data_IF_437705249166
#
_entry.id   IF_437705249166
#
_cell.length_a   1.000
_cell.length_b   1.000
_cell.length_c   1.000
_cell.angle_alpha   90.00
_cell.angle_beta   90.00
_cell.angle_gamma   90.00
#
_symmetry.space_group_name_H-M   'P 1'
#
loop_
_entity.id
_entity.type
_entity.pdbx_description
1 polymer ?
#
# COMPACT_ATOMS: atom_id res chain seq x y z
N UNK A 1 10.11 -18.81 4.09
CA UNK A 1 9.85 -18.25 5.61
C UNK A 1 8.46 -16.98 5.24
N UNK A 2 8.45 -16.52 4.28
CA UNK A 2 7.13 -15.81 4.34
C UNK A 2 5.87 -16.73 3.58
N UNK A 3 6.35 -18.15 3.40
CA UNK A 3 5.45 -19.40 3.44
C UNK A 3 4.49 -19.84 4.10
N UNK A 4 4.93 -19.40 5.89
CA UNK A 4 4.44 -19.39 6.74
C UNK A 4 3.19 -18.89 7.42
N UNK A 5 3.25 -17.44 6.48
CA UNK A 5 1.92 -16.62 6.23
C UNK A 5 0.67 -17.04 5.21
N UNK A 6 -0.28 -17.15 5.77
CA UNK A 6 -1.79 -17.00 4.78
C UNK A 6 -1.24 -16.12 3.40
N UNK A 7 -1.06 -16.54 2.23
CA UNK A 7 -1.14 -15.44 1.01
C UNK A 7 -2.50 -16.31 0.11
N UNK A 8 -3.29 -15.27 -0.44
CA UNK A 8 -4.43 -15.62 -1.52
C UNK A 8 -3.54 -15.04 -2.97
N UNK A 9 -3.74 -15.26 -3.77
CA UNK A 9 -3.22 -15.23 -4.91
C UNK A 9 -4.28 -13.92 -5.57
N UNK A 10 -4.00 -12.52 -5.56
CA UNK A 10 -5.06 -11.51 -5.85
C UNK A 10 -4.32 -11.02 -7.37
N UNK A 11 -2.74 -11.19 -7.59
CA UNK A 11 -2.36 -10.32 -8.66
C UNK A 11 -1.38 -11.51 -9.56
N UNK A 12 -0.75 -11.12 -10.59
CA UNK A 12 0.16 -11.28 -11.15
C UNK A 12 1.76 -11.31 -11.06
N UNK A 13 2.22 -12.25 -10.46
CA UNK A 13 3.37 -12.12 -9.77
C UNK A 13 4.28 -13.21 -10.44
N UNK A 14 5.57 -13.27 -10.24
CA UNK A 14 6.50 -12.00 -10.16
C UNK A 14 6.19 -10.82 -10.84
N UNK A 15 6.43 -9.52 -10.78
CA UNK A 15 6.49 -8.51 -11.75
C UNK A 15 7.51 -8.04 -12.71
N UNK A 16 7.37 -7.98 -13.69
CA UNK A 16 8.90 -8.13 -14.48
C UNK A 16 9.88 -6.24 -13.85
N UNK A 17 11.46 -6.64 -14.01
CA UNK A 17 11.87 -5.28 -13.66
C UNK A 17 12.41 -5.26 -15.25
N UNK A 18 11.98 -4.07 -16.09
CA UNK A 18 12.97 -3.65 -16.90
C UNK A 18 13.81 -2.57 -16.99
N UNK A 19 14.81 -2.65 -18.12
CA UNK A 19 15.95 -1.19 -18.15
C UNK A 19 15.45 -0.60 -18.92
N UNK A 20 15.19 0.74 -18.25
CA UNK A 20 14.79 2.30 -18.55
C UNK A 20 16.06 2.45 -19.77
N UNK A 21 16.21 1.72 -20.69
CA UNK A 21 17.46 2.55 -21.74
C UNK A 21 17.51 3.89 -21.92
N UNK A 22 16.68 4.35 -22.84
CA UNK A 22 16.47 5.88 -23.25
C UNK A 22 16.31 6.88 -22.08
N UNK A 23 15.97 7.14 -20.58
CA UNK A 23 15.84 7.88 -19.16
C UNK A 23 17.51 7.66 -18.68
N UNK A 24 17.73 6.28 -19.22
CA UNK A 24 19.49 6.38 -18.42
C UNK A 24 19.93 6.91 -19.64
N UNK A 25 20.34 6.75 -21.00
CA UNK A 25 21.10 7.39 -21.85
C UNK A 25 20.80 9.22 -21.72
N UNK A 26 19.75 9.61 -21.53
CA UNK A 26 19.08 10.65 -21.29
C UNK A 26 20.04 11.50 -20.28
N UNK A 27 19.81 11.13 -19.36
CA UNK A 27 20.45 11.40 -18.01
C UNK A 27 22.02 11.58 -18.32
N UNK A 28 22.80 10.52 -18.71
CA UNK A 28 23.99 10.26 -19.01
C UNK A 28 24.27 8.97 -17.85
N UNK A 29 23.35 8.13 -17.46
CA UNK A 29 23.53 7.69 -16.15
C UNK A 29 22.29 7.74 -15.13
N UNK A 30 22.39 7.44 -13.77
CA UNK A 30 22.84 6.04 -13.75
C UNK A 30 21.81 4.99 -14.21
N UNK A 31 22.23 3.60 -14.06
CA UNK A 31 21.40 2.38 -14.65
C UNK A 31 20.08 2.68 -14.58
N UNK A 32 19.05 2.87 -14.80
CA UNK A 32 17.42 3.06 -14.28
C UNK A 32 16.91 1.66 -14.60
N UNK A 33 15.79 0.85 -13.85
CA UNK A 33 14.91 0.20 -14.05
C UNK A 33 13.96 0.15 -13.49
N UNK A 34 12.79 -0.60 -13.91
CA UNK A 34 11.63 -0.46 -13.20
C UNK A 34 10.77 -1.78 -12.97
N UNK A 35 10.87 -2.04 -11.29
CA UNK A 35 9.98 -3.03 -10.68
C UNK A 35 8.65 -2.77 -11.23
N UNK A 36 7.73 -3.34 -11.67
CA UNK A 36 6.29 -2.81 -12.69
C UNK A 36 5.53 -3.22 -11.85
N UNK A 37 5.32 -3.13 -10.53
CA UNK A 37 4.40 -3.32 -9.95
C UNK A 37 3.01 -2.59 -10.21
N UNK A 38 2.95 -1.82 -10.89
CA UNK A 38 1.77 -1.47 -11.56
C UNK A 38 0.80 -2.39 -12.56
N UNK A 39 1.64 -3.00 -12.95
CA UNK A 39 1.04 -4.57 -13.68
C UNK A 39 1.00 -5.21 -12.80
N UNK A 40 -0.08 -5.28 -12.07
CA UNK A 40 -0.21 -6.60 -10.58
C UNK A 40 -1.65 -7.22 -11.69
N UNK A 41 -2.60 -6.41 -12.11
CA UNK A 41 -3.39 -7.02 -12.41
C UNK A 41 -5.04 -7.08 -11.50
N UNK A 42 -4.73 -6.74 -10.52
CA UNK A 42 -6.38 -6.64 -9.52
C UNK A 42 -6.86 -5.31 -9.64
N UNK A 43 -7.72 -5.09 -10.49
CA UNK A 43 -8.59 -4.12 -10.89
C UNK A 43 -7.69 -2.62 -11.92
N UNK A 44 -6.57 -3.22 -12.37
CA UNK A 44 -5.67 -1.97 -13.23
C UNK A 44 -4.36 -2.08 -12.66
N UNK A 45 -3.95 -3.21 -11.19
CA UNK A 45 -2.87 -3.55 -10.72
C UNK A 45 -2.49 -1.88 -9.85
N UNK A 46 -1.23 -2.18 -9.18
CA UNK A 46 -0.59 -1.73 -8.18
C UNK A 46 -0.52 -1.85 -6.93
N UNK A 47 0.22 -1.48 -6.42
CA UNK A 47 1.20 -1.55 -4.79
C UNK A 47 0.15 -2.51 -3.79
N UNK A 48 -0.95 -2.38 -4.05
CA UNK A 48 -2.01 -2.40 -2.89
C UNK A 48 -2.21 -3.86 -2.85
N UNK A 49 -2.08 -4.76 -4.08
CA UNK A 49 -2.34 -5.52 -4.41
C UNK A 49 -1.36 -6.54 -3.50
N UNK A 50 0.01 -6.00 -3.72
CA UNK A 50 0.57 -7.29 -2.80
C UNK A 50 0.45 -7.06 -1.33
N UNK A 51 0.23 -6.53 -0.77
CA UNK A 51 -0.16 -6.76 0.68
C UNK A 51 -1.52 -6.71 1.07
N UNK A 52 -2.51 -7.01 -0.38
CA UNK A 52 -4.09 -7.43 0.14
C UNK A 52 -3.78 -9.05 0.00
N UNK A 53 -2.86 -9.68 -0.90
CA UNK A 53 -2.57 -10.95 -1.06
C UNK A 53 -2.32 -11.28 0.49
N UNK A 54 -2.16 -10.67 1.83
CA UNK A 54 -1.68 -11.23 3.05
C UNK A 54 -3.20 -10.27 4.47
N UNK A 55 -3.37 -9.41 3.50
CA UNK A 55 -4.80 -9.26 4.77
C UNK A 55 -6.25 -9.29 4.23
N UNK A 56 -6.14 -9.91 2.96
CA UNK A 56 -7.28 -10.84 2.72
C UNK A 56 -7.83 -12.14 3.64
N UNK A 57 -6.32 -12.97 3.60
CA UNK A 57 -6.49 -13.97 4.46
C UNK A 57 -7.05 -13.49 5.89
N UNK A 58 -5.96 -12.97 6.28
CA UNK A 58 -6.26 -12.20 7.57
C UNK A 58 -7.98 -11.79 8.30
N UNK A 59 -8.35 -11.60 6.93
CA UNK A 59 -9.69 -11.00 7.11
C UNK A 59 -10.52 -12.18 7.43
N UNK A 60 -10.53 -13.23 6.17
CA UNK A 60 -11.37 -14.34 6.21
C UNK A 60 -11.12 -15.16 7.56
N UNK A 61 -9.66 -15.17 8.21
CA UNK A 61 -9.74 -15.79 9.09
C UNK A 61 -10.12 -15.15 10.39
N UNK A 62 -10.86 -14.08 10.31
CA UNK A 62 -11.37 -13.29 11.45
C UNK A 62 -12.75 -13.30 10.88
N UNK A 63 -13.44 -14.33 10.21
CA UNK A 63 -14.46 -14.65 9.86
C UNK A 63 -15.43 -13.40 9.51
N UNK A 64 -14.49 -12.59 8.51
CA UNK A 64 -15.10 -11.11 8.33
C UNK A 64 -16.28 -11.59 7.01
N UNK A 65 -17.30 -10.57 7.56
CA UNK A 65 -18.43 -10.28 5.93
C UNK A 65 -17.96 -9.37 5.24
N UNK A 66 -17.86 -8.20 5.84
CA UNK A 66 -17.34 -7.08 5.41
C UNK A 66 -16.15 -6.53 5.76
N UNK A 67 -15.22 -5.83 5.00
CA UNK A 67 -14.12 -5.33 4.94
C UNK A 67 -14.81 -3.90 4.66
N UNK A 68 -14.02 -3.07 5.71
CA UNK A 68 -14.11 -1.43 5.80
C UNK A 68 -12.48 -1.18 5.32
N UNK A 69 -12.78 -0.01 4.56
CA UNK A 69 -11.05 0.59 4.48
C UNK A 69 -11.65 2.42 4.35
N UNK A 70 -10.70 2.94 4.01
CA UNK A 70 -10.79 4.42 4.13
C UNK A 70 -9.60 5.04 2.81
N UNK A 71 -9.94 5.84 2.16
CA UNK A 71 -9.30 6.75 2.11
C UNK A 71 -9.29 8.13 0.89
N UNK A 72 -8.39 8.72 -0.05
CA UNK A 72 -8.80 9.77 -0.75
C UNK A 72 -10.07 9.25 -1.67
N UNK A 73 -10.42 10.66 -2.25
CA UNK A 73 -11.92 10.10 -3.36
C UNK A 73 -11.05 9.12 -4.49
N UNK A 74 -10.39 9.19 -5.04
CA UNK A 74 -9.46 8.79 -6.04
C UNK A 74 -8.60 7.61 -5.46
N UNK A 75 -8.84 7.28 -4.15
CA UNK A 75 -7.39 5.99 -4.43
C UNK A 75 -7.67 4.86 -4.51
N UNK A 76 -6.15 4.73 -4.95
CA UNK A 76 -5.76 3.51 -5.47
C UNK A 76 -6.13 2.08 -4.64
N UNK A 77 -5.89 2.61 -3.66
CA UNK A 77 -6.35 1.51 -2.17
C UNK A 77 -7.26 0.67 -2.40
N UNK A 78 -8.78 1.91 -2.22
CA UNK A 78 -10.07 1.35 -2.33
C UNK A 78 -10.12 0.68 -3.11
N UNK A 79 -10.05 0.71 -4.55
CA UNK A 79 -10.16 0.33 -5.90
C UNK A 79 -9.90 -1.24 -5.50
N UNK A 80 -8.51 -1.30 -5.22
CA UNK A 80 -8.02 -2.62 -5.15
C UNK A 80 -8.20 -3.55 -3.99
N UNK A 81 -8.95 -2.74 -3.04
CA UNK A 81 -9.84 -3.00 -1.95
C UNK A 81 -11.41 -3.90 -2.03
N UNK A 82 -11.76 -3.29 -2.52
CA UNK A 82 -12.82 -3.24 -3.62
C UNK A 82 -13.12 -4.81 -4.52
N UNK A 83 -12.11 -4.48 -5.39
CA UNK A 83 -11.66 -5.52 -6.33
C UNK A 83 -11.56 -6.99 -5.41
N UNK A 84 -10.71 -6.81 -4.72
CA UNK A 84 -10.27 -7.94 -4.00
C UNK A 84 -11.57 -8.87 -3.01
N UNK A 85 -12.39 -7.78 -2.54
CA UNK A 85 -13.97 -7.95 -1.75
C UNK A 85 -14.42 -8.75 -3.21
N UNK A 86 -15.15 -8.38 -3.84
CA UNK A 86 -15.83 -8.44 -5.31
C UNK A 86 -15.01 -10.41 -5.69
N UNK A 87 -13.76 -10.27 -5.51
CA UNK A 87 -13.13 -11.63 -5.87
C UNK A 87 -13.42 -12.56 -5.12
N UNK A 88 -13.16 -12.25 -3.75
CA UNK A 88 -13.35 -13.07 -2.27
C UNK A 88 -15.20 -13.52 -1.85
N UNK A 89 -15.68 -12.87 -2.58
CA UNK A 89 -17.02 -13.01 -2.69
C UNK A 89 -17.72 -12.19 -0.72
N UNK A 90 -16.61 -11.25 -0.41
CA UNK A 90 -16.67 -10.24 0.44
C UNK A 90 -17.38 -9.10 0.58
N UNK A 91 -18.53 -8.18 1.26
CA UNK A 91 -18.93 -7.11 1.09
C UNK A 91 -17.59 -5.87 1.07
N UNK A 92 -17.71 -4.90 0.99
CA UNK A 92 -16.57 -3.68 0.78
C UNK A 92 -17.66 -2.42 1.38
N UNK A 93 -17.15 -1.77 2.19
CA UNK A 93 -17.63 -0.58 2.59
C UNK A 93 -16.40 0.39 2.68
N UNK A 94 -16.19 1.37 1.76
CA UNK A 94 -15.30 2.30 1.79
C UNK A 94 -15.91 4.48 2.43
N UNK A 95 -15.27 4.72 3.32
CA UNK A 95 -15.48 5.88 3.50
C UNK A 95 -14.18 6.45 2.87
N UNK A 96 -14.71 7.13 1.75
CA UNK A 96 -13.88 8.10 1.38
C UNK A 96 -13.84 9.26 2.29
N UNK A 97 -12.36 10.24 1.91
CA UNK A 97 -12.05 11.43 2.50
C UNK A 97 -11.93 12.61 1.30
N UNK A 98 -12.95 13.46 1.19
CA UNK A 98 -12.68 14.70 0.25
C UNK A 98 -11.55 15.69 0.97
N UNK A 99 -10.72 15.57 0.05
CA UNK A 99 -9.79 16.69 -0.08
C UNK A 99 -9.77 17.99 -0.56
N UNK A 100 -10.29 17.54 -1.45
CA UNK A 100 -9.88 18.94 -2.04
C UNK A 100 -11.58 19.89 -1.91
N UNK A 101 -11.41 20.96 -1.71
CA UNK A 101 -12.08 21.94 -1.22
C UNK A 101 -13.02 22.05 -1.99
N UNK A 102 -12.97 21.93 -3.50
CA UNK A 102 -14.12 22.48 -4.82
C UNK A 102 -13.29 21.30 -5.66
N UNK A 103 -13.82 20.41 -5.73
CA UNK A 103 -13.51 19.32 -6.74
C UNK A 103 -14.40 18.64 -7.33
N UNK A 104 -14.48 18.93 -8.61
CA UNK A 104 -14.95 19.16 -9.86
C UNK A 104 -15.52 17.42 -9.84
N UNK A 105 -17.06 17.71 -10.70
CA UNK A 105 -18.14 16.51 -10.02
C UNK A 105 -17.32 14.93 -10.85
N UNK A 106 -16.24 15.22 -12.01
CA UNK A 106 -15.65 14.72 -12.29
C UNK A 106 -14.67 13.94 -11.36
N UNK A 107 -14.28 14.20 -10.70
CA UNK A 107 -13.50 13.96 -9.51
C UNK A 107 -14.08 13.62 -8.98
N UNK A 108 -15.81 13.24 -8.36
CA UNK A 108 -16.34 12.67 -7.27
C UNK A 108 -16.50 11.23 -7.89
N UNK A 109 -17.01 11.19 -9.41
CA UNK A 109 -17.83 10.08 -9.99
C UNK A 109 -16.94 9.20 -10.86
N UNK A 110 -15.79 9.49 -11.75
CA UNK A 110 -14.85 8.62 -12.79
C UNK A 110 -13.67 8.31 -12.00
N UNK A 111 -12.85 7.52 -12.78
CA UNK A 111 -11.75 6.77 -12.15
C UNK A 111 -11.85 6.00 -10.85
N UNK A 112 -11.46 5.82 -10.51
CA UNK A 112 -11.03 5.30 -8.87
C UNK A 112 -12.56 5.10 -8.19
N UNK A 113 -13.56 6.23 -7.73
CA UNK A 113 -14.36 5.54 -7.34
C UNK A 113 -15.88 4.88 -8.41
N UNK A 114 -15.43 5.81 -9.87
CA UNK A 114 -16.46 4.34 -10.41
C UNK A 114 -16.18 2.88 -10.55
N UNK A 115 -14.81 2.87 -10.46
CA UNK A 115 -14.42 0.97 -9.99
C UNK A 115 -15.07 0.70 -8.95
N UNK A 116 -14.89 1.12 -7.53
CA UNK A 116 -15.14 1.16 -6.36
C UNK A 116 -16.91 0.96 -6.50
N UNK A 117 -17.60 1.11 -7.19
CA UNK A 117 -19.25 1.20 -7.64
C UNK A 117 -19.32 -0.56 -8.33
N UNK A 118 -18.74 -0.01 -9.64
CA UNK A 118 -18.72 -1.27 -10.75
C UNK A 118 -18.13 -2.58 -9.80
N UNK A 119 -17.40 -2.73 -8.75
CA UNK A 119 -16.54 -3.58 -7.91
C UNK A 119 -18.46 -4.15 -6.67
N UNK A 120 -19.17 -3.46 -6.49
CA UNK A 120 -20.50 -3.70 -5.71
C UNK A 120 -19.70 -3.01 -4.46
N UNK A 121 -19.06 -2.14 -3.92
CA UNK A 121 -18.25 -1.77 -3.07
C UNK A 121 -19.64 -0.41 -2.41
N UNK A 122 -19.72 -0.66 -1.24
CA UNK A 122 -21.01 0.39 -0.45
C UNK A 122 -19.88 1.71 -0.31
N UNK A 123 -19.82 2.67 -0.78
CA UNK A 123 -18.98 3.90 -0.78
C UNK A 123 -19.70 5.23 0.25
N UNK A 124 -19.30 6.10 0.92
CA UNK A 124 -19.74 6.64 1.91
C UNK A 124 -18.68 7.50 2.19
N UNK A 125 -19.14 9.06 1.97
CA UNK A 125 -18.13 10.22 2.29
C UNK A 125 -17.52 10.78 3.11
N UNK A 126 -16.56 10.77 4.17
CA UNK A 126 -16.47 11.39 5.29
C UNK A 126 -17.27 12.52 5.68
N UNK A 127 -17.92 13.01 7.04
CA UNK A 127 -18.24 14.67 7.26
C UNK A 127 -17.12 15.23 7.27
N UNK A 128 -17.43 16.78 6.60
CA UNK A 128 -16.24 17.34 6.95
C UNK A 128 -16.00 17.73 8.16
N UNK A 129 -14.30 18.42 8.50
CA UNK A 129 -14.17 18.00 9.73
C UNK A 129 -14.15 17.13 10.90
N UNK A 130 -14.07 16.05 10.26
CA UNK A 130 -14.49 14.52 11.00
C UNK A 130 -12.97 13.88 10.60
N UNK A 131 -12.62 13.55 11.13
CA UNK A 131 -11.58 12.19 10.58
C UNK A 131 -12.14 10.97 10.16
N UNK A 132 -11.38 10.41 9.62
CA UNK A 132 -11.74 9.60 8.72
C UNK A 132 -11.52 8.15 9.12
N UNK A 133 -10.76 7.93 10.04
CA UNK A 133 -10.76 6.83 10.93
C UNK A 133 -11.74 6.60 11.82
N UNK A 134 -11.72 7.45 12.89
CA UNK A 134 -13.17 7.71 14.03
C UNK A 134 -14.49 7.19 12.91
N UNK A 135 -14.61 8.26 11.82
CA UNK A 135 -15.89 7.91 11.32
C UNK A 135 -16.43 6.27 10.98
N UNK A 136 -14.90 6.20 10.61
CA UNK A 136 -15.13 4.50 9.82
C UNK A 136 -15.28 3.87 11.50
N UNK A 137 -14.71 3.68 12.43
CA UNK A 137 -14.93 3.18 13.57
C UNK A 137 -16.47 3.23 13.94
N UNK A 138 -16.92 4.12 14.09
CA UNK A 138 -18.41 4.32 14.30
C UNK A 138 -19.51 3.77 13.23
N UNK A 139 -19.35 3.88 11.90
CA UNK A 139 -19.66 2.79 10.72
C UNK A 139 -19.75 1.03 11.29
N UNK A 140 -18.34 1.17 11.21
CA UNK A 140 -17.95 -0.69 12.13
C UNK A 140 -18.95 -1.08 13.06
N UNK A 141 -19.33 0.14 13.92
CA UNK A 141 -19.53 -0.14 15.43
C UNK A 141 -21.79 -0.33 15.10
N UNK A 142 -21.68 0.32 14.32
CA UNK A 142 -23.11 0.26 14.02
C UNK A 142 -23.59 -0.94 12.91
N UNK A 143 -22.51 -1.14 11.86
CA UNK A 143 -22.74 -1.91 10.97
C UNK A 143 -22.39 -3.68 11.91
N UNK A 144 -21.83 -3.52 13.29
CA UNK A 144 -22.05 -4.64 14.50
C UNK A 144 -23.10 -5.10 14.90
N UNK A 145 -23.61 -4.03 15.19
CA UNK A 145 -25.22 -3.88 16.11
C UNK A 145 -25.95 -4.33 14.92
N UNK A 146 -25.81 -3.95 13.55
CA UNK A 146 -26.79 -4.58 12.81
C UNK A 146 -26.91 -6.39 12.11
N UNK A 147 -25.34 -6.75 13.17
CA UNK A 147 -25.06 -8.56 13.34
C UNK A 147 -23.97 -8.76 11.95
N UNK A 148 -23.90 -7.71 11.20
CA UNK A 148 -22.21 -7.96 10.72
C UNK A 148 -20.79 -8.37 11.51
N UNK A 149 -19.95 -8.46 10.60
CA UNK A 149 -18.43 -9.11 11.26
C UNK A 149 -17.54 -8.29 10.32
N UNK A 150 -17.37 -7.00 10.98
CA UNK A 150 -16.05 -6.04 10.16
C UNK A 150 -15.18 -5.95 10.12
N UNK A 151 -14.48 -5.74 9.27
CA UNK A 151 -12.51 -6.05 9.24
C UNK A 151 -12.26 -4.86 8.76
N UNK A 152 -11.58 -4.17 9.57
CA UNK A 152 -10.62 -2.60 9.10
C UNK A 152 -9.73 -2.89 8.46
N UNK A 153 -9.41 -2.63 6.85
CA UNK A 153 -8.34 -2.61 6.51
C UNK A 153 -7.26 -0.92 6.56
N UNK A 154 -6.54 -0.39 7.09
CA UNK A 154 -6.29 0.72 7.23
C UNK A 154 -5.57 1.25 6.01
N UNK A 155 -5.82 2.80 6.17
CA UNK A 155 -5.18 3.60 4.41
C UNK A 155 -3.71 3.05 3.98
N UNK A 156 -4.24 2.24 2.81
CA UNK A 156 -3.23 2.06 1.95
C UNK A 156 -2.85 0.62 2.49
N UNK A 157 -3.31 -0.16 3.59
CA UNK A 157 -3.27 -1.45 3.84
C UNK A 157 -1.78 -1.49 4.81
N UNK A 158 -1.64 -0.46 5.21
CA UNK A 158 -0.05 0.10 6.02
C UNK A 158 -0.09 -0.65 7.20
N UNK A 159 0.25 -1.97 7.86
CA UNK A 159 0.32 -2.33 8.99
C UNK A 159 1.24 -3.40 8.82
N UNK A 160 1.79 -4.15 9.80
CA UNK A 160 2.88 -5.28 9.75
C UNK A 160 2.31 -6.38 9.03
N UNK A 161 0.77 -6.66 8.79
CA UNK A 161 0.78 -8.01 7.63
C UNK A 161 0.61 -7.89 6.42
N UNK A 162 0.57 -6.00 5.73
CA UNK A 162 0.33 -5.99 4.50
C UNK A 162 1.99 -5.31 4.04
N UNK A 163 2.54 -5.34 5.21
CA UNK A 163 4.21 -5.11 5.04
C UNK A 163 4.69 -6.46 4.34
N UNK A 164 4.22 -7.50 4.18
CA UNK A 164 4.43 -8.87 4.14
C UNK A 164 4.53 -9.02 2.44
N UNK A 165 3.71 -8.13 2.00
CA UNK A 165 3.83 -7.73 0.56
C UNK A 165 4.77 -7.31 0.37
N UNK A 166 5.28 -6.60 0.51
CA UNK A 166 6.68 -6.07 0.18
C UNK A 166 8.38 -6.39 0.32
N UNK A 167 7.92 -7.12 1.35
CA UNK A 167 9.22 -7.99 2.25
C UNK A 167 9.14 -8.90 1.10
N UNK A 168 7.89 -9.27 0.35
CA UNK A 168 8.34 -10.66 -0.79
C UNK A 168 8.77 -9.88 -2.16
N UNK A 169 8.38 -8.67 -2.32
CA UNK A 169 8.60 -7.95 -2.98
C UNK A 169 10.37 -7.82 -3.48
N UNK A 170 10.92 -7.66 -2.39
CA UNK A 170 12.73 -7.20 -1.99
C UNK A 170 12.81 -8.56 -2.34
N UNK A 171 12.62 -9.85 -1.44
CA UNK A 171 12.43 -11.08 -2.16
C UNK A 171 12.95 -11.33 -3.37
N UNK A 172 11.90 -10.81 -4.10
CA UNK A 172 11.45 -11.04 -5.92
C UNK A 172 12.71 -10.15 -6.53
N UNK A 173 12.77 -8.92 -5.87
CA UNK A 173 13.97 -7.91 -6.50
C UNK A 173 15.63 -8.22 -6.17
N UNK A 174 15.79 -9.02 -5.22
CA UNK A 174 17.42 -9.83 -5.08
C UNK A 174 17.80 -11.08 -5.69
N UNK A 175 16.44 -11.47 -5.70
CA UNK A 175 16.61 -13.14 -6.54
C UNK A 175 16.78 -12.94 -8.18
N UNK A 176 16.34 -11.73 -8.38
CA UNK A 176 16.23 -11.04 -9.61
C UNK A 176 17.74 -10.91 -10.44
N UNK A 177 18.39 -10.03 -9.34
CA UNK A 177 19.66 -9.42 -9.28
C UNK A 177 20.80 -9.91 -9.02
N UNK A 178 20.98 -11.41 -10.02
CA UNK A 178 22.10 -12.05 -9.79
C UNK A 178 23.37 -11.67 -9.60
N UNK A 179 23.75 -10.47 -10.11
CA UNK A 179 24.99 -9.75 -9.80
C UNK A 179 25.16 -8.94 -8.30
N UNK A 180 24.19 -8.78 -8.04
CA UNK A 180 24.34 -8.08 -6.70
C UNK A 180 24.51 -6.39 -7.27
N UNK A 181 23.94 -6.26 -8.46
CA UNK A 181 24.08 -4.73 -9.11
C UNK A 181 23.39 -3.33 -8.70
N UNK A 182 22.00 -3.98 -8.40
CA UNK A 182 21.57 -2.91 -7.71
C UNK A 182 21.51 -2.30 -6.15
N UNK A 183 21.98 -1.04 -6.61
CA UNK A 183 22.24 -0.01 -5.35
C UNK A 183 21.42 0.53 -4.74
N UNK A 184 20.23 1.03 -5.44
CA UNK A 184 19.13 1.68 -4.75
C UNK A 184 17.89 1.24 -5.46
N UNK A 185 16.72 1.70 -4.17
CA UNK A 185 15.52 1.30 -5.11
C UNK A 185 15.01 2.79 -4.32
N UNK A 186 14.11 3.47 -5.36
CA UNK A 186 12.88 4.65 -5.18
C UNK A 186 11.71 4.55 -5.20
N UNK A 187 11.31 4.99 -4.27
CA UNK A 187 9.40 4.64 -4.14
C UNK A 187 8.85 5.52 -3.98
N UNK A 188 7.48 5.59 -4.06
CA UNK A 188 6.70 6.96 -3.68
C UNK A 188 6.27 6.23 -2.03
N UNK A 189 6.70 7.37 -0.69
CA UNK A 189 6.12 7.25 0.40
C UNK A 189 4.81 7.93 0.80
N UNK A 190 3.50 7.39 0.58
CA UNK A 190 2.53 8.17 1.35
C UNK A 190 2.19 7.34 2.74
N UNK A 191 1.38 6.68 2.94
CA UNK A 191 0.82 5.68 3.92
C UNK A 191 1.76 4.75 4.81
N UNK A 192 3.00 4.94 4.34
CA UNK A 192 4.42 3.95 4.57
C UNK A 192 4.30 2.53 4.31
N UNK A 193 3.31 1.99 4.21
CA UNK A 193 3.38 0.32 4.26
C UNK A 193 4.13 -0.42 3.14
N UNK A 194 5.05 0.73 2.09
CA UNK A 194 5.61 -0.19 1.13
C UNK A 194 7.14 0.05 1.35
N UNK A 195 6.90 1.48 1.80
CA UNK A 195 8.45 1.99 2.05
C UNK A 195 8.98 0.66 3.40
N UNK A 196 7.84 0.88 4.70
CA UNK A 196 8.55 0.16 5.72
C UNK A 196 8.26 -1.48 5.52
N UNK A 197 7.50 -2.18 4.65
CA UNK A 197 7.76 -3.24 4.12
C UNK A 197 9.19 -3.52 3.48
N UNK A 198 9.57 -2.76 2.63
CA UNK A 198 10.66 -3.03 1.56
C UNK A 198 12.17 -2.73 2.77
N UNK A 199 11.83 -1.55 3.72
CA UNK A 199 13.03 -1.71 4.61
C UNK A 199 13.03 -3.02 5.75
N UNK A 200 11.86 -3.96 6.11
CA UNK A 200 12.34 -4.99 6.78
C UNK A 200 12.61 -5.75 5.93
N UNK A 201 12.52 -6.14 4.86
CA UNK A 201 12.59 -6.77 3.78
C UNK A 201 14.03 -6.56 3.53
N UNK A 202 15.10 -5.35 3.52
CA UNK A 202 16.14 -4.90 3.40
C UNK A 202 16.58 -5.24 4.91
N UNK A 203 16.69 -5.61 5.67
CA UNK A 203 16.83 -6.08 7.51
C UNK A 203 16.29 -7.51 7.16
N UNK A 204 15.62 -8.31 6.80
CA UNK A 204 15.34 -9.62 6.69
C UNK A 204 16.68 -10.51 5.96
N UNK A 205 16.22 -9.81 4.61
CA UNK A 205 17.22 -10.35 3.85
C UNK A 205 19.19 -9.73 3.91
N UNK A 206 19.01 -8.78 4.52
CA UNK A 206 20.46 -8.06 4.98
C UNK A 206 21.10 -7.72 4.13
N UNK A 207 20.10 -7.24 3.11
CA UNK A 207 20.52 -6.44 2.18
C UNK A 207 21.57 -4.84 1.82
N UNK A 208 22.11 -5.03 1.22
CA UNK A 208 22.83 -3.48 1.35
C UNK A 208 22.01 -2.27 0.25
N UNK A 209 20.80 -3.04 -0.47
CA UNK A 209 20.22 -1.94 -1.35
C UNK A 209 19.46 -0.81 -0.47
N UNK A 210 20.28 0.43 -0.72
CA UNK A 210 19.33 1.71 -0.18
C UNK A 210 18.01 2.16 -0.69
N UNK A 211 16.74 2.30 0.73
CA UNK A 211 15.77 2.43 0.19
C UNK A 211 15.49 3.96 0.55
N UNK A 212 15.19 4.52 -0.78
CA UNK A 212 14.67 5.98 -0.63
C UNK A 212 13.22 6.59 -1.16
N UNK A 213 12.84 6.95 0.17
CA UNK A 213 11.28 7.08 -0.23
C UNK A 213 11.28 8.74 -0.77
N UNK A 214 10.46 9.06 -1.47
CA UNK A 214 9.78 10.30 -2.09
C UNK A 214 8.70 10.89 -1.50
N UNK A 215 8.63 11.49 0.03
CA UNK A 215 7.19 11.92 0.74
C UNK A 215 6.40 11.80 -0.37
N UNK A 216 4.94 11.86 -0.40
CA UNK A 216 3.81 12.33 -1.50
C UNK A 216 3.12 13.47 -0.61
N UNK A 217 3.15 13.40 0.65
CA UNK A 217 2.25 14.44 1.48
C UNK A 217 2.50 14.94 2.77
N UNK A 218 3.97 14.17 3.71
CA UNK A 218 4.10 14.58 4.69
C UNK A 218 5.61 14.87 4.85
N UNK A 219 5.77 15.57 5.66
CA UNK A 219 7.19 16.06 5.67
C UNK A 219 8.50 15.27 6.01
N UNK A 220 9.69 15.22 5.80
CA UNK A 220 10.25 14.59 5.58
C UNK A 220 10.85 13.42 7.15
N UNK A 221 10.67 14.42 8.41
CA UNK A 221 11.12 14.13 9.83
C UNK A 221 9.68 13.29 9.97
N UNK A 222 8.40 13.55 9.91
CA UNK A 222 7.36 13.09 10.25
C UNK A 222 7.09 11.71 9.71
N UNK A 223 7.41 11.98 8.35
CA UNK A 223 7.32 10.17 7.17
C UNK A 223 8.48 9.30 7.84
N UNK A 224 9.98 9.75 7.96
CA UNK A 224 10.83 9.14 8.54
C UNK A 224 10.47 8.05 9.93
N UNK A 225 9.86 9.15 11.12
CA UNK A 225 9.37 8.50 12.33
C UNK A 225 8.27 7.37 11.85
N UNK A 226 7.28 7.60 10.77
CA UNK A 226 6.09 6.41 10.56
C UNK A 226 6.97 5.68 10.32
N UNK A 227 7.63 5.56 8.93
CA UNK A 227 8.13 4.51 8.40
C UNK A 227 9.02 3.58 9.19
N UNK A 228 9.78 4.26 10.11
CA UNK A 228 10.45 3.89 11.18
C UNK A 228 9.66 3.31 12.04
N UNK A 229 8.78 3.35 12.81
CA UNK A 229 7.65 2.44 13.54
C UNK A 229 6.90 1.21 12.78
N UNK A 230 6.72 1.78 11.88
CA UNK A 230 5.91 0.42 11.19
C UNK A 230 6.49 -0.50 10.92
N UNK A 231 7.71 -0.23 10.01
CA UNK A 231 8.91 -1.16 9.80
C UNK A 231 9.73 -2.32 10.82
N UNK A 232 9.60 -1.46 12.12
CA UNK A 232 10.19 -1.93 13.49
C UNK A 232 8.90 -3.09 13.93
N UNK A 233 7.52 -2.64 14.14
CA UNK A 233 6.44 -3.23 13.87
C UNK A 233 6.18 -4.23 13.07
N UNK A 234 6.69 -4.85 11.42
CA UNK A 234 6.98 -5.53 10.82
C UNK A 234 8.32 -6.56 10.86
N UNK A 235 9.42 -6.13 11.04
CA UNK A 235 10.41 -6.85 11.70
C UNK A 235 9.94 -7.79 12.77
N UNK A 236 9.33 -7.35 13.51
CA UNK A 236 8.96 -8.04 15.16
C UNK A 236 8.00 -9.15 14.46
N UNK A 237 6.96 -8.85 14.11
CA UNK A 237 6.20 -9.63 13.43
C UNK A 237 6.27 -10.91 12.55
N UNK A 238 7.63 -10.70 11.52
CA UNK A 238 8.44 -11.82 10.92
C UNK A 238 9.55 -12.30 11.79
N UNK A 239 9.73 -11.51 13.08
CA UNK A 239 11.12 -12.30 13.72
C UNK A 239 11.93 -11.64 13.05
N UNK A 240 12.46 -10.81 13.11
CA UNK A 240 14.09 -10.31 12.70
C UNK A 240 14.56 -8.79 13.81
N UNK A 241 15.92 -8.91 13.44
CA UNK A 241 16.56 -7.73 13.90
C UNK A 241 15.64 -6.81 13.21
N UNK A 242 16.02 -5.66 14.51
CA UNK A 242 14.93 -4.14 14.14
C UNK A 242 15.74 -3.86 13.33
N UNK A 243 14.96 -2.86 12.17
CA UNK A 243 15.46 -2.14 10.83
C UNK A 243 16.20 -0.75 11.99
N UNK A 244 17.52 -0.35 11.13
CA UNK A 244 18.18 0.35 11.65
C UNK A 244 17.82 2.07 11.23
N UNK A 245 17.77 2.82 12.20
CA UNK A 245 16.75 4.70 11.87
C UNK A 245 17.75 4.91 10.26
N UNK A 246 19.19 5.10 9.88
CA UNK A 246 19.60 5.34 9.25
C UNK A 246 19.27 4.85 7.76
N UNK A 247 19.15 3.80 8.10
CA UNK A 247 18.42 2.86 6.43
C UNK A 247 17.02 3.30 5.78
N UNK A 248 16.29 4.42 6.90
CA UNK A 248 15.46 5.25 6.33
C UNK A 248 15.24 6.50 5.74
N UNK A 249 15.68 6.21 4.67
CA UNK A 249 16.07 7.81 3.77
C UNK A 249 14.39 8.33 3.23
N UNK A 250 14.14 9.10 3.64
CA UNK A 250 12.93 10.18 3.08
C UNK A 250 13.65 11.77 2.08
N UNK A 251 12.76 12.25 1.27
CA UNK A 251 12.60 13.21 0.52
C UNK A 251 11.18 14.17 0.69
N UNK A 252 11.43 15.08 0.84
CA UNK A 252 9.79 15.40 0.69
C UNK A 252 10.24 16.87 0.21
N UNK A 253 11.19 16.90 -0.50
CA UNK A 253 11.12 18.38 -1.55
C UNK A 253 9.96 18.33 -2.56
N UNK A 254 9.57 17.73 -3.22
CA UNK A 254 9.03 17.33 -4.01
C UNK A 254 6.96 17.32 -3.50
N UNK A 255 6.93 17.23 -2.06
CA UNK A 255 5.66 18.07 -1.75
C UNK A 255 4.84 19.44 -1.95
N UNK A 256 4.43 19.33 -2.88
CA UNK A 256 3.14 20.68 -3.37
C UNK A 256 1.81 21.03 -2.47
N UNK A 257 1.80 21.86 -2.51
CA UNK A 257 0.53 22.53 -2.12
C UNK A 257 -0.61 21.32 -2.82
N UNK A 258 -0.96 20.79 -3.44
CA UNK A 258 -1.78 19.70 -4.28
C UNK A 258 -1.86 18.21 -3.63
N UNK A 259 -3.05 17.83 -3.20
CA UNK A 259 -3.04 15.98 -3.38
C UNK A 259 -3.32 15.13 -4.62
N UNK A 260 -1.91 14.73 -5.56
CA UNK A 260 -2.47 14.12 -6.95
C UNK A 260 -1.07 14.53 -7.67
#
# INVERSE_FOLDING_TARGET
>A
MIDKFDRIKLGHFPTPIEYLNNITEHLNGPQIYIKRDDCTGLATGGNKTRKLEFLMPDAIKNQADLVVTVGAVQSNHTRQTAAACAKLGLKCLIVLEQRLKDAPNAYMTSGNVFLDKIFGAEVVLCPSGKDVKEYAEEIMAERKNDGANPYYIPVGGSNHIGELGYIECMREIIEDDKDNSFTHIVLASGSGGTHSGSIAGKTYYKSNIEIVGISVKDKKHDQEEKVFKLAKEGCNYIQCDDPKREDILVFDDYVGGGYG
#
